data_IF_029356229967
#
_entry.id   IF_029356229967
#
_cell.length_a   1.000
_cell.length_b   1.000
_cell.length_c   1.000
_cell.angle_alpha   90.00
_cell.angle_beta   90.00
_cell.angle_gamma   90.00
#
_symmetry.space_group_name_H-M   'P 1'
#
loop_
_entity.id
_entity.type
_entity.pdbx_description
1 polymer ?
#
# COMPACT_ATOMS: atom_id res chain seq x y z
N UNK A 1 -22.35 50.10 -1.72
CA UNK A 1 -22.11 49.05 -2.78
C UNK A 1 -21.35 47.95 -2.44
N UNK A 2 -21.51 47.28 -1.71
CA UNK A 2 -20.37 45.99 -1.84
C UNK A 2 -20.46 45.13 -2.62
N UNK A 3 -19.59 45.17 -3.82
CA UNK A 3 -19.05 44.18 -4.58
C UNK A 3 -18.75 42.80 -3.83
N UNK A 4 -19.71 42.10 -4.24
CA UNK A 4 -19.23 40.50 -3.87
C UNK A 4 -18.20 39.92 -5.11
N UNK A 5 -17.45 39.61 -4.29
CA UNK A 5 -16.67 38.96 -5.48
C UNK A 5 -16.94 37.01 -5.15
N UNK A 6 -17.50 36.81 -6.49
CA UNK A 6 -17.65 35.76 -6.68
C UNK A 6 -16.34 35.06 -6.79
N UNK A 7 -15.57 34.62 -6.19
CA UNK A 7 -14.34 33.89 -6.38
C UNK A 7 -14.92 32.32 -6.99
N UNK A 8 -14.74 32.03 -7.90
CA UNK A 8 -15.66 30.41 -8.08
C UNK A 8 -14.59 29.59 -7.61
N UNK A 9 -15.87 28.26 -7.08
CA UNK A 9 -15.26 27.53 -6.24
C UNK A 9 -13.79 26.79 -7.27
N UNK A 10 -13.93 26.47 -8.63
CA UNK A 10 -12.85 26.17 -9.73
C UNK A 10 -11.52 26.79 -9.17
N UNK A 11 -11.92 28.20 -8.95
CA UNK A 11 -10.39 28.93 -8.81
C UNK A 11 -10.33 28.89 -7.73
N UNK A 12 -10.17 28.59 -6.65
CA UNK A 12 -10.22 27.67 -5.06
C UNK A 12 -9.14 26.51 -5.37
N UNK A 13 -10.00 25.37 -6.38
CA UNK A 13 -9.38 24.06 -6.71
C UNK A 13 -8.07 24.22 -7.08
N UNK A 14 -8.55 25.15 -8.39
CA UNK A 14 -6.92 25.53 -8.97
C UNK A 14 -6.21 26.24 -8.72
N UNK A 15 -6.78 26.64 -7.54
CA UNK A 15 -5.12 27.35 -7.05
C UNK A 15 -4.18 26.64 -5.61
N UNK A 16 -5.22 25.90 -5.20
CA UNK A 16 -4.69 24.70 -4.80
C UNK A 16 -3.80 23.62 -5.10
N UNK A 17 -4.71 23.48 -6.61
CA UNK A 17 -3.88 21.98 -7.43
C UNK A 17 -2.76 22.60 -8.29
N UNK A 18 -2.66 24.18 -8.21
CA UNK A 18 -1.02 24.58 -8.88
C UNK A 18 -0.20 24.98 -7.69
N UNK A 19 -0.46 25.22 -6.66
CA UNK A 19 0.28 24.63 -5.51
C UNK A 19 0.63 23.29 -4.95
N UNK A 20 -0.22 22.40 -4.97
CA UNK A 20 0.02 21.14 -4.72
C UNK A 20 1.01 20.35 -6.53
N UNK A 21 1.43 21.01 -7.77
CA UNK A 21 1.96 20.69 -8.52
C UNK A 21 3.26 20.86 -8.48
N UNK A 22 3.62 22.02 -7.71
CA UNK A 22 4.84 22.75 -7.14
C UNK A 22 6.02 22.08 -6.39
N UNK A 23 5.03 21.52 -5.53
CA UNK A 23 5.95 20.26 -4.07
C UNK A 23 5.81 18.96 -4.59
N UNK A 24 4.93 18.12 -5.75
CA UNK A 24 5.22 17.05 -6.23
C UNK A 24 5.91 16.63 -7.52
N UNK A 25 6.40 18.07 -8.11
CA UNK A 25 7.28 17.96 -9.05
C UNK A 25 9.00 18.17 -9.31
N UNK A 26 9.79 17.02 -7.72
CA UNK A 26 10.88 16.91 -7.56
C UNK A 26 11.04 16.02 -6.97
N UNK A 27 11.42 15.19 -7.18
CA UNK A 27 11.80 13.54 -6.72
C UNK A 27 10.88 12.34 -5.93
N UNK A 28 9.34 12.57 -6.41
CA UNK A 28 9.44 11.07 -6.11
C UNK A 28 8.91 10.53 -4.32
N UNK A 29 9.42 11.52 -3.61
CA UNK A 29 9.22 11.07 -2.29
C UNK A 29 7.47 11.74 -1.97
N UNK A 30 7.03 11.17 -1.19
CA UNK A 30 5.90 11.73 0.12
C UNK A 30 7.13 11.87 1.06
N UNK A 31 6.95 13.20 1.08
CA UNK A 31 7.39 14.14 2.16
C UNK A 31 6.22 13.00 3.64
N UNK A 32 7.13 12.65 4.49
CA UNK A 32 6.80 11.85 5.56
C UNK A 32 6.29 13.14 6.44
N UNK A 33 5.45 12.39 7.20
CA UNK A 33 4.22 13.64 8.06
C UNK A 33 5.34 14.19 9.44
N UNK A 34 6.48 13.49 9.54
CA UNK A 34 7.61 14.11 10.68
C UNK A 34 7.95 15.63 9.51
N UNK A 35 7.80 16.35 8.47
CA UNK A 35 8.25 17.39 8.22
C UNK A 35 6.96 18.53 8.43
N UNK A 36 5.87 18.63 8.95
CA UNK A 36 5.32 19.51 9.69
C UNK A 36 5.08 20.20 10.54
N UNK A 37 6.16 21.43 10.61
CA UNK A 37 6.61 22.08 11.90
C UNK A 37 5.17 23.13 12.96
N UNK A 38 3.87 22.33 12.33
CA UNK A 38 2.90 23.32 12.71
C UNK A 38 1.25 22.42 12.83
N UNK A 39 1.09 21.64 13.34
CA UNK A 39 -0.49 21.16 13.55
C UNK A 39 -0.98 22.05 14.33
N UNK A 40 -1.73 23.05 13.39
CA UNK A 40 -2.92 23.76 13.50
C UNK A 40 -4.05 22.82 13.59
N UNK A 41 -4.34 22.06 15.16
CA UNK A 41 -5.07 22.07 15.68
C UNK A 41 -6.75 23.15 15.81
N UNK A 42 -7.20 22.64 14.31
CA UNK A 42 -8.32 23.52 14.29
C UNK A 42 -8.91 22.48 14.95
N UNK A 43 -9.47 21.94 16.07
CA UNK A 43 -10.44 21.60 16.52
C UNK A 43 -11.81 22.60 17.40
N UNK A 44 -12.38 23.34 15.98
CA UNK A 44 -13.39 23.66 16.11
C UNK A 44 -14.81 22.94 16.20
N UNK A 45 -15.15 22.42 17.94
CA UNK A 45 -16.50 21.72 17.36
C UNK A 45 -17.12 21.88 16.44
N UNK A 46 -16.99 20.88 15.55
CA UNK A 46 -17.55 21.16 14.31
C UNK A 46 -19.08 21.77 14.56
N UNK A 47 -19.35 22.50 13.93
CA UNK A 47 -20.58 23.30 14.32
C UNK A 47 -21.94 22.32 13.67
N UNK A 48 -22.48 21.93 14.57
CA UNK A 48 -24.06 20.75 14.05
C UNK A 48 -24.36 21.03 13.07
N UNK A 49 -24.04 22.02 12.42
CA UNK A 49 -24.50 22.51 10.86
C UNK A 49 -23.89 22.25 9.78
N UNK A 50 -22.43 22.01 9.94
CA UNK A 50 -21.78 21.10 9.15
C UNK A 50 -21.89 19.40 9.11
N UNK A 51 -22.47 19.06 10.31
CA UNK A 51 -22.51 17.67 10.43
C UNK A 51 -23.43 16.91 9.39
N UNK A 52 -24.85 17.94 9.15
CA UNK A 52 -26.25 17.80 8.17
C UNK A 52 -25.56 17.76 6.66
N UNK A 53 -24.23 18.25 6.39
CA UNK A 53 -23.95 18.70 5.32
C UNK A 53 -23.53 17.12 4.88
N UNK A 54 -23.59 17.36 3.15
CA UNK A 54 -23.02 15.95 2.42
C UNK A 54 -22.37 16.32 1.71
N UNK A 55 -21.62 14.81 1.04
CA UNK A 55 -20.07 15.21 -0.16
C UNK A 55 -21.44 15.27 -1.24
N UNK A 56 -21.32 15.18 -2.13
CA UNK A 56 -21.57 15.15 -3.47
C UNK A 56 -21.23 14.42 -4.71
N UNK A 57 -21.09 13.12 -5.05
CA UNK A 57 -19.41 13.03 -6.13
C UNK A 57 -20.47 12.81 -7.43
N UNK A 58 -20.68 13.32 -8.39
CA UNK A 58 -21.18 12.63 -9.85
C UNK A 58 -20.07 12.40 -10.47
N UNK A 59 -20.70 11.45 -11.42
CA UNK A 59 -19.84 10.81 -12.74
C UNK A 59 -20.66 10.49 -13.34
N UNK A 60 -20.75 11.02 -14.47
CA UNK A 60 -22.10 10.76 -15.94
C UNK A 60 -23.49 10.85 -15.04
N UNK A 61 -23.94 9.74 -15.36
CA UNK A 61 -25.49 9.74 -14.97
C UNK A 61 -25.90 9.51 -12.97
N UNK A 62 -24.65 9.11 -12.48
CA UNK A 62 -24.17 8.22 -11.24
C UNK A 62 -23.77 9.64 -10.08
N UNK A 63 -24.87 9.15 -9.08
CA UNK A 63 -24.47 10.19 -7.95
C UNK A 63 -24.32 9.53 -6.58
N UNK A 64 -23.21 10.01 -5.90
CA UNK A 64 -23.03 8.91 -4.92
C UNK A 64 -22.83 10.65 -3.43
N UNK A 65 -23.34 10.06 -2.53
CA UNK A 65 -23.38 10.99 -1.57
C UNK A 65 -23.07 9.87 0.04
N UNK A 66 -21.99 11.42 0.19
CA UNK A 66 -21.27 10.70 1.90
C UNK A 66 -22.00 11.79 2.59
N UNK A 67 -22.42 11.35 4.43
CA UNK A 67 -22.85 12.77 5.02
C UNK A 67 -21.49 12.72 5.96
N UNK A 68 -21.35 14.26 6.20
CA UNK A 68 -20.30 14.29 6.54
C UNK A 68 -19.74 13.95 7.94
N UNK A 69 -20.85 13.48 9.05
CA UNK A 69 -21.87 13.33 9.98
C UNK A 69 -20.71 11.79 9.76
N UNK A 70 -21.08 10.99 8.67
CA UNK A 70 -20.64 9.30 8.99
C UNK A 70 -19.48 9.63 8.55
N UNK A 71 -18.26 10.39 8.52
CA UNK A 71 -16.78 10.15 8.31
C UNK A 71 -15.61 9.86 9.31
N UNK A 72 -16.87 9.92 10.80
CA UNK A 72 -15.84 9.54 11.67
C UNK A 72 -14.37 10.31 12.12
N UNK A 73 -14.25 10.85 10.95
CA UNK A 73 -12.91 11.85 11.35
C UNK A 73 -12.82 13.27 10.80
N UNK A 74 -11.92 13.84 11.68
CA UNK A 74 -12.00 15.47 11.58
C UNK A 74 -10.78 15.55 10.13
N UNK A 75 -11.18 16.36 9.18
CA UNK A 75 -10.26 17.28 8.24
C UNK A 75 -9.24 18.15 9.18
N UNK A 76 -8.02 17.74 8.54
CA UNK A 76 -6.91 18.52 9.38
C UNK A 76 -5.90 19.35 8.47
N UNK A 77 -6.01 20.75 8.42
CA UNK A 77 -5.01 21.08 7.74
C UNK A 77 -3.48 21.08 7.80
N UNK A 78 -2.81 20.82 7.14
CA UNK A 78 -1.41 20.80 7.60
C UNK A 78 -0.87 21.44 6.74
N UNK A 79 0.20 22.53 7.69
CA UNK A 79 1.33 23.50 7.02
C UNK A 79 2.15 23.37 7.19
N UNK A 80 2.84 23.32 6.25
CA UNK A 80 4.75 22.92 6.35
C UNK A 80 5.32 24.38 6.56
N UNK A 81 6.81 24.08 6.79
CA UNK A 81 7.25 25.47 7.31
C UNK A 81 7.53 26.27 5.97
N UNK A 82 7.67 26.00 4.91
CA UNK A 82 7.44 26.89 3.73
C UNK A 82 6.07 27.77 3.74
N UNK A 83 5.48 27.14 4.22
CA UNK A 83 3.96 27.97 3.97
C UNK A 83 2.88 27.54 3.18
N UNK A 84 3.29 25.97 2.48
CA UNK A 84 2.66 24.86 1.62
C UNK A 84 1.34 24.46 2.14
N UNK A 85 0.12 24.31 2.01
CA UNK A 85 -0.82 23.78 3.13
C UNK A 85 -0.90 22.34 2.16
N UNK A 86 -1.12 21.68 3.18
CA UNK A 86 -1.92 20.02 3.02
C UNK A 86 -3.43 19.92 3.56
N UNK A 87 -3.67 18.39 3.53
CA UNK A 87 -5.10 18.15 4.04
C UNK A 87 -4.65 16.78 4.57
N UNK A 88 -5.15 16.25 5.55
CA UNK A 88 -5.64 15.36 5.85
C UNK A 88 -6.90 14.71 6.84
N UNK A 89 -7.19 13.61 6.74
CA UNK A 89 -8.11 12.93 7.77
C UNK A 89 -7.19 12.25 9.17
N UNK A 90 -7.83 12.68 10.20
CA UNK A 90 -7.38 12.02 11.78
C UNK A 90 -7.23 10.48 11.64
N UNK A 91 -8.51 9.86 10.95
CA UNK A 91 -8.64 8.70 10.22
C UNK A 91 -9.90 8.92 8.80
N UNK A 92 -9.10 8.01 8.18
CA UNK A 92 -9.45 7.97 6.67
C UNK A 92 -10.34 6.75 6.25
N UNK A 93 -10.16 5.55 7.15
CA UNK A 93 -10.89 4.37 7.30
C UNK A 93 -12.11 4.28 6.36
N UNK A 94 -13.05 5.10 7.06
CA UNK A 94 -14.45 5.27 6.33
C UNK A 94 -14.65 6.06 5.40
N UNK A 95 -13.71 7.11 5.16
CA UNK A 95 -13.72 7.78 3.36
C UNK A 95 -12.97 6.91 2.59
N UNK A 96 -12.19 6.12 2.95
CA UNK A 96 -11.69 5.23 2.29
C UNK A 96 -12.68 3.69 2.05
N UNK A 97 -13.31 3.47 2.50
CA UNK A 97 -14.52 2.53 2.45
C UNK A 97 -15.55 2.65 1.26
N UNK A 98 -16.01 3.98 1.68
CA UNK A 98 -16.93 5.21 0.68
C UNK A 98 -15.82 5.04 -0.56
N UNK A 99 -15.03 5.11 -0.83
CA UNK A 99 -14.20 5.60 -1.90
C UNK A 99 -14.04 4.17 -2.70
N UNK A 100 -13.88 3.11 -2.38
CA UNK A 100 -13.35 1.81 -2.17
C UNK A 100 -15.05 1.12 -3.25
N UNK A 101 -15.87 1.41 -2.10
CA UNK A 101 -17.06 0.91 -3.04
C UNK A 101 -17.90 1.97 -4.07
N UNK A 102 -17.07 3.35 -3.95
CA UNK A 102 -17.58 3.69 -5.46
C UNK A 102 -16.74 3.19 -6.56
N UNK A 103 -15.51 2.90 -6.20
CA UNK A 103 -14.70 2.12 -7.14
C UNK A 103 -14.95 0.57 -8.12
N UNK A 104 -15.84 -0.17 -7.08
CA UNK A 104 -16.07 -0.84 -7.64
C UNK A 104 -17.68 -0.81 -8.30
N UNK A 105 -18.15 0.02 -8.41
CA UNK A 105 -19.20 0.33 -9.38
C UNK A 105 -18.70 1.38 -10.65
N UNK A 106 -17.87 2.28 -9.97
CA UNK A 106 -17.23 2.70 -11.57
C UNK A 106 -16.81 1.63 -12.58
N UNK A 107 -15.90 0.53 -12.01
CA UNK A 107 -15.59 -0.37 -12.95
C UNK A 107 -16.66 -0.88 -13.80
N UNK A 108 -17.94 -0.79 -13.88
CA UNK A 108 -18.90 -1.56 -14.41
C UNK A 108 -19.21 -0.46 -15.64
N UNK A 109 -18.75 1.25 -15.20
CA UNK A 109 -19.10 2.49 -16.12
C UNK A 109 -17.86 2.75 -16.80
N UNK A 110 -17.83 2.02 -18.52
CA UNK A 110 -16.65 2.59 -19.57
C UNK A 110 -16.99 3.90 -19.39
N UNK A 111 -15.32 4.71 -19.42
CA UNK A 111 -15.38 6.00 -20.26
C UNK A 111 -15.67 6.16 -21.34
N UNK A 112 -16.57 7.08 -21.11
CA UNK A 112 -17.80 7.72 -22.94
C UNK A 112 -15.92 8.51 -23.35
N UNK A 113 -15.02 8.67 -23.30
CA UNK A 113 -13.93 9.44 -23.71
C UNK A 113 -13.74 11.16 -23.64
N UNK A 114 -15.02 11.63 -22.74
CA UNK A 114 -15.01 13.12 -22.56
C UNK A 114 -14.31 13.33 -21.10
N UNK A 115 -14.15 12.07 -20.41
CA UNK A 115 -13.70 12.14 -18.86
C UNK A 115 -11.83 12.77 -19.07
N UNK A 116 -11.77 14.05 -18.20
CA UNK A 116 -10.65 14.27 -17.76
C UNK A 116 -10.12 13.55 -16.49
N UNK A 117 -8.76 12.48 -16.82
CA UNK A 117 -7.93 12.19 -16.28
C UNK A 117 -6.34 12.15 -15.53
N UNK A 118 -6.09 12.18 -14.53
CA UNK A 118 -5.20 12.23 -14.50
C UNK A 118 -3.63 10.99 -15.21
N UNK A 119 -2.99 11.16 -16.17
CA UNK A 119 -1.97 10.22 -16.77
C UNK A 119 -0.92 10.64 -15.89
N UNK A 120 -0.39 9.13 -15.11
CA UNK A 120 0.51 8.97 -14.12
C UNK A 120 1.83 8.70 -14.84
N UNK A 121 1.80 8.50 -16.00
CA UNK A 121 2.73 8.46 -16.99
C UNK A 121 3.47 9.66 -17.63
N UNK A 122 2.17 10.80 -17.92
CA UNK A 122 3.04 11.75 -18.08
C UNK A 122 3.03 13.27 -17.56
N UNK A 123 2.43 12.52 -15.93
CA UNK A 123 2.25 13.40 -14.83
C UNK A 123 1.27 15.15 -15.58
N UNK A 124 -0.06 14.57 -16.73
CA UNK A 124 -0.60 15.41 -17.01
C UNK A 124 -1.93 15.25 -16.98
N UNK A 125 -2.97 15.84 -17.14
CA UNK A 125 -4.52 15.57 -17.80
C UNK A 125 -4.80 15.54 -18.88
N UNK A 126 -5.36 14.62 -18.95
CA UNK A 126 -5.60 14.03 -20.55
C UNK A 126 -7.34 13.52 -20.64
N UNK A 127 -7.65 13.52 -21.84
CA UNK A 127 -8.91 12.77 -21.97
C UNK A 127 -8.79 10.99 -21.72
N UNK A 128 -9.97 10.61 -20.85
CA UNK A 128 -10.00 9.01 -20.82
C UNK A 128 -10.35 8.56 -22.37
N UNK A 129 -9.54 7.58 -22.66
CA UNK A 129 -9.69 6.68 -23.94
C UNK A 129 -11.11 6.05 -23.56
N UNK A 130 -12.03 6.20 -24.79
CA UNK A 130 -13.30 5.50 -24.81
C UNK A 130 -13.51 4.06 -24.13
N UNK A 131 -14.18 3.25 -23.20
CA UNK A 131 -14.23 2.38 -23.11
C UNK A 131 -12.91 1.69 -22.31
N UNK A 132 -12.26 3.03 -21.39
CA UNK A 132 -11.61 2.71 -20.20
C UNK A 132 -12.36 2.36 -18.93
N UNK A 133 -11.76 1.64 -18.04
CA UNK A 133 -12.21 1.84 -16.77
C UNK A 133 -11.61 2.81 -15.48
N UNK A 134 -12.19 3.69 -15.05
CA UNK A 134 -12.04 5.11 -14.36
C UNK A 134 -11.91 4.60 -13.05
N UNK A 135 -10.95 5.40 -11.85
CA UNK A 135 -11.26 4.89 -10.34
C UNK A 135 -10.76 6.14 -10.18
N UNK A 136 -11.41 6.43 -8.71
CA UNK A 136 -11.11 7.56 -8.00
C UNK A 136 -9.31 7.73 -7.56
N UNK A 137 -8.67 8.63 -8.13
CA UNK A 137 -7.20 8.93 -7.41
C UNK A 137 -7.25 8.69 -5.87
N UNK A 138 -6.22 8.24 -5.86
CA UNK A 138 -5.49 7.80 -4.19
C UNK A 138 -5.77 9.06 -3.56
N UNK A 139 -4.98 10.17 -4.12
CA UNK A 139 -5.07 11.50 -3.35
C UNK A 139 -6.32 12.10 -3.24
N UNK A 140 -7.48 11.51 -3.69
CA UNK A 140 -8.74 12.38 -3.66
C UNK A 140 -9.16 12.22 -2.37
N UNK A 141 -8.63 11.51 -0.79
CA UNK A 141 -8.51 11.73 0.30
C UNK A 141 -7.98 12.76 0.77
N UNK A 142 -6.53 13.21 0.50
CA UNK A 142 -6.10 14.21 0.57
C UNK A 142 -6.61 15.45 0.18
N UNK A 143 -7.16 15.68 -1.28
CA UNK A 143 -7.55 16.95 -1.73
C UNK A 143 -8.83 16.77 -1.07
N UNK A 144 -9.74 15.97 -0.29
CA UNK A 144 -10.93 16.21 -0.37
C UNK A 144 -10.98 16.42 1.56
N UNK A 145 -10.28 16.21 2.21
CA UNK A 145 -9.13 16.82 3.21
C UNK A 145 -8.72 18.27 3.60
N UNK A 146 -8.57 18.51 2.30
CA UNK A 146 -7.88 20.21 2.22
C UNK A 146 -9.24 20.82 1.70
N UNK A 147 -9.65 20.50 0.97
CA UNK A 147 -11.59 20.88 0.40
C UNK A 147 -12.44 21.78 2.13
N UNK A 148 -12.67 20.30 2.74
CA UNK A 148 -12.56 20.46 3.73
C UNK A 148 -12.52 21.38 5.11
N UNK A 149 -11.01 21.60 5.72
CA UNK A 149 -10.56 21.96 6.27
C UNK A 149 -10.57 23.53 5.68
N UNK A 150 -10.33 23.97 4.98
CA UNK A 150 -10.49 25.58 3.78
C UNK A 150 -11.71 25.96 4.38
N UNK A 151 -13.16 24.73 3.82
CA UNK A 151 -13.91 25.86 4.33
C UNK A 151 -14.62 26.14 5.89
N UNK A 152 -14.17 24.57 6.57
CA UNK A 152 -14.42 25.13 7.64
C UNK A 152 -13.66 25.99 8.47
N UNK A 153 -12.39 26.29 7.59
CA UNK A 153 -11.81 27.81 8.21
C UNK A 153 -12.25 29.15 7.36
N UNK A 154 -13.12 28.83 6.50
CA UNK A 154 -13.44 30.26 6.22
C UNK A 154 -15.15 30.72 6.82
N UNK A 155 -15.39 31.88 7.06
CA UNK A 155 -16.11 32.68 6.93
C UNK A 155 -17.62 32.33 6.31
N UNK A 156 -17.96 30.80 5.63
CA UNK A 156 -18.67 30.64 4.68
C UNK A 156 -19.82 30.08 5.19
N UNK A 157 -21.23 30.17 5.24
CA UNK A 157 -21.99 29.29 5.64
C UNK A 157 -21.77 28.24 5.36
N UNK A 158 -21.79 27.23 6.24
CA UNK A 158 -22.05 25.48 5.61
C UNK A 158 -22.67 25.30 4.28
N UNK A 159 -21.97 24.21 3.38
CA UNK A 159 -23.48 23.76 2.18
C UNK A 159 -22.49 22.40 1.73
N UNK A 160 -23.55 22.00 1.32
CA UNK A 160 -23.04 20.26 0.33
C UNK A 160 -22.05 21.38 -0.35
N UNK A 161 -21.07 20.05 -0.33
CA UNK A 161 -19.63 19.95 -0.84
C UNK A 161 -20.47 18.89 -2.64
N UNK A 162 -20.32 19.69 -3.73
CA UNK A 162 -20.30 18.94 -4.90
C UNK A 162 -19.10 18.81 -5.74
N UNK A 163 -18.64 17.40 -5.84
CA UNK A 163 -17.76 17.46 -6.93
C UNK A 163 -17.43 16.36 -7.57
N UNK A 164 -17.58 16.80 -9.04
CA UNK A 164 -17.30 16.17 -10.31
C UNK A 164 -16.13 15.30 -10.20
N UNK A 165 -16.29 14.21 -10.67
CA UNK A 165 -15.18 13.20 -10.91
C UNK A 165 -14.46 13.40 -12.31
N UNK A 166 -15.36 14.07 -12.79
CA UNK A 166 -14.67 14.27 -14.05
C UNK A 166 -13.82 15.47 -14.05
N UNK A 167 -13.64 16.11 -13.13
CA UNK A 167 -12.76 17.07 -13.08
C UNK A 167 -11.19 16.46 -12.48
N UNK A 168 -10.89 15.71 -13.00
CA UNK A 168 -9.59 15.31 -12.96
C UNK A 168 -9.57 14.48 -11.71
N UNK A 169 -10.42 13.95 -10.92
CA UNK A 169 -10.23 12.97 -9.72
C UNK A 169 -10.32 11.77 -9.90
N UNK A 170 -10.56 11.56 -11.29
CA UNK A 170 -9.98 10.08 -12.07
C UNK A 170 -8.87 9.57 -12.63
N UNK A 171 -8.15 8.58 -12.16
CA UNK A 171 -7.77 7.85 -13.14
C UNK A 171 -8.38 6.34 -14.28
N UNK A 172 -7.62 6.44 -15.24
CA UNK A 172 -8.44 5.34 -16.34
C UNK A 172 -7.31 4.61 -16.72
N UNK A 173 -8.17 3.09 -16.74
CA UNK A 173 -7.28 2.36 -17.61
C UNK A 173 -7.63 1.50 -18.85
N UNK A 174 -6.54 1.37 -19.61
CA UNK A 174 -7.41 0.61 -20.60
C UNK A 174 -8.19 -0.39 -20.58
N UNK A 175 -9.52 -0.93 -21.39
CA UNK A 175 -10.13 -1.51 -21.18
C UNK A 175 -9.28 -3.18 -21.55
N UNK A 176 -9.49 -4.22 -20.47
CA UNK A 176 -9.37 -5.07 -20.74
C UNK A 176 -8.31 -5.69 -19.53
N UNK A 177 -7.96 -7.47 -19.44
CA UNK A 177 -7.54 -7.61 -18.34
C UNK A 177 -8.07 -8.65 -17.52
N UNK A 178 -7.90 -9.72 -17.03
CA UNK A 178 -8.71 -10.32 -15.84
C UNK A 178 -7.98 -10.61 -15.04
N UNK A 179 -8.37 -10.72 -13.74
CA UNK A 179 -7.32 -11.16 -12.46
C UNK A 179 -7.08 -11.89 -12.80
N UNK A 180 -5.48 -12.07 -12.40
CA UNK A 180 -4.51 -13.37 -12.50
C UNK A 180 -3.38 -13.31 -11.63
N UNK A 181 -2.93 -14.33 -11.08
CA UNK A 181 -2.13 -14.58 -10.29
C UNK A 181 -0.54 -14.08 -11.05
N UNK A 182 -0.26 -12.79 -10.86
CA UNK A 182 1.03 -12.21 -11.26
C UNK A 182 2.29 -13.04 -11.06
N UNK A 183 2.11 -13.24 -9.27
CA UNK A 183 3.19 -13.50 -8.35
C UNK A 183 2.79 -14.67 -7.49
N UNK A 184 3.55 -15.50 -7.34
CA UNK A 184 3.37 -16.12 -6.42
C UNK A 184 4.67 -16.93 -5.61
N UNK A 185 4.53 -17.43 -4.33
CA UNK A 185 5.68 -18.27 -3.62
C UNK A 185 4.47 -19.59 -2.49
N UNK A 186 5.36 -20.56 -2.76
CA UNK A 186 4.90 -21.32 -1.46
C UNK A 186 6.21 -21.57 -0.61
N UNK A 187 5.62 -21.89 0.78
CA UNK A 187 7.00 -22.05 1.33
C UNK A 187 6.81 -23.28 2.33
N UNK A 188 7.03 -24.30 2.64
CA UNK A 188 7.01 -25.42 3.57
C UNK A 188 7.01 -25.24 5.41
N UNK A 189 5.86 -25.44 5.72
CA UNK A 189 5.45 -25.56 7.65
C UNK A 189 6.08 -27.12 7.82
N UNK A 190 6.72 -28.49 6.88
CA UNK A 190 7.49 -29.26 7.39
C UNK A 190 8.14 -29.29 8.31
N UNK A 191 7.47 -30.00 9.61
CA UNK A 191 8.92 -29.91 10.72
C UNK A 191 8.28 -28.80 12.15
N UNK A 192 7.58 -28.00 11.27
CA UNK A 192 7.52 -26.74 12.53
C UNK A 192 6.11 -27.52 13.66
N UNK A 193 6.17 -27.03 14.37
CA UNK A 193 5.44 -26.91 16.04
C UNK A 193 3.64 -26.52 15.19
N UNK A 194 3.20 -26.97 16.20
CA UNK A 194 1.50 -26.62 16.09
C UNK A 194 1.79 -24.68 16.30
N UNK A 195 1.71 -24.57 17.37
CA UNK A 195 2.05 -22.65 17.69
C UNK A 195 3.23 -21.91 16.58
N UNK A 196 4.06 -22.78 15.95
CA UNK A 196 4.73 -22.21 14.63
C UNK A 196 3.86 -22.11 13.43
N UNK A 197 2.97 -22.66 13.54
CA UNK A 197 2.19 -23.16 12.51
C UNK A 197 0.71 -22.33 12.80
N UNK A 198 0.32 -21.85 13.78
CA UNK A 198 -0.74 -21.33 14.21
C UNK A 198 -0.09 -19.51 13.88
N UNK A 199 1.09 -18.95 14.81
CA UNK A 199 1.69 -17.84 14.30
C UNK A 199 1.50 -17.93 12.77
N UNK A 200 2.04 -18.19 12.28
CA UNK A 200 2.06 -18.40 10.29
C UNK A 200 0.75 -18.11 9.42
N UNK A 201 -0.24 -18.89 10.32
CA UNK A 201 -1.63 -18.75 10.06
C UNK A 201 -2.21 -17.41 10.11
N UNK A 202 -2.17 -17.38 11.57
CA UNK A 202 -2.35 -15.66 12.04
C UNK A 202 -1.63 -14.55 11.45
N UNK A 203 -0.83 -14.69 11.35
CA UNK A 203 -0.17 -13.55 10.36
C UNK A 203 -0.19 -13.12 8.64
N UNK A 204 -0.35 -14.34 8.27
CA UNK A 204 -0.99 -14.89 6.58
C UNK A 204 -2.54 -14.26 6.64
N UNK A 205 -3.20 -14.60 7.40
CA UNK A 205 -4.72 -14.16 7.99
C UNK A 205 -4.63 -12.80 7.99
N UNK A 206 -3.65 -11.75 8.44
CA UNK A 206 -3.71 -10.45 8.19
C UNK A 206 -3.15 -9.85 6.89
N UNK A 207 -2.49 -10.91 5.78
CA UNK A 207 -2.18 -10.08 5.04
C UNK A 207 -3.05 -10.35 3.76
N UNK A 208 -3.88 -11.39 4.07
CA UNK A 208 -4.76 -12.12 3.13
C UNK A 208 -6.35 -10.80 2.43
N UNK A 209 -6.45 -10.59 1.23
CA UNK A 209 -7.27 -9.45 0.77
C UNK A 209 -7.04 -8.05 1.29
N UNK A 210 -5.41 -8.21 1.45
CA UNK A 210 -5.12 -6.54 1.78
C UNK A 210 -5.03 -6.29 0.58
N UNK A 211 -5.37 -4.86 -0.39
CA UNK A 211 -5.18 -4.05 -1.54
C UNK A 211 -4.30 -3.36 -1.47
N UNK A 212 -3.63 -3.28 -2.45
CA UNK A 212 -3.02 -1.88 -2.31
C UNK A 212 -2.90 -1.09 -3.66
N UNK A 213 -3.09 -0.14 -3.32
CA UNK A 213 -3.43 1.31 -4.47
C UNK A 213 -2.08 1.22 -4.79
N UNK A 214 -2.09 2.17 -6.29
CA UNK A 214 -1.21 2.55 -6.84
C UNK A 214 -0.39 3.44 -6.44
N UNK A 215 0.82 3.55 -6.14
CA UNK A 215 1.53 4.10 -5.68
C UNK A 215 2.23 3.59 -3.55
N UNK A 216 0.68 3.02 -3.40
CA UNK A 216 0.84 2.38 -1.82
C UNK A 216 2.30 1.86 -1.23
N UNK A 217 2.55 2.11 -0.67
CA UNK A 217 3.73 1.55 0.33
C UNK A 217 3.39 0.06 1.28
N UNK A 218 3.44 -0.66 1.58
CA UNK A 218 3.25 -1.71 2.37
C UNK A 218 4.37 -2.08 2.89
N UNK A 219 4.09 -1.94 4.63
CA UNK A 219 5.04 -2.54 5.14
C UNK A 219 4.42 -4.09 6.02
N UNK A 220 4.97 -5.27 5.99
CA UNK A 220 4.83 -6.12 6.13
C UNK A 220 4.86 -6.50 7.94
N UNK A 221 5.49 -6.17 8.43
CA UNK A 221 5.68 -5.62 9.71
C UNK A 221 4.63 -4.83 10.18
N UNK A 222 4.41 -3.67 9.92
CA UNK A 222 2.51 -3.58 10.61
C UNK A 222 1.44 -4.01 10.03
N UNK A 223 1.46 -4.24 9.24
CA UNK A 223 0.27 -5.22 8.90
C UNK A 223 -0.27 -6.46 9.37
N UNK A 224 1.21 -7.33 10.58
CA UNK A 224 0.97 -8.26 11.49
C UNK A 224 0.96 -7.98 12.58
N UNK A 225 0.64 -6.46 12.61
CA UNK A 225 0.69 -5.87 14.49
C UNK A 225 -0.56 -5.79 14.86
N UNK A 226 -0.76 -5.97 16.47
CA UNK A 226 0.42 -6.44 17.44
C UNK A 226 0.09 -8.14 17.65
N UNK A 227 1.67 -8.13 17.65
CA UNK A 227 1.85 -9.44 17.73
C UNK A 227 1.69 -9.83 19.39
N UNK A 228 0.41 -9.61 19.69
CA UNK A 228 0.19 -10.56 21.55
C UNK A 228 -0.45 -11.59 21.26
N UNK A 229 -0.79 -12.35 22.24
CA UNK A 229 -1.14 -13.67 22.72
C UNK A 229 -2.50 -13.56 22.40
N UNK A 230 -3.73 -11.72 22.50
CA UNK A 230 -4.86 -11.56 22.40
C UNK A 230 -5.30 -11.72 20.75
N UNK A 231 -4.23 -11.94 20.08
CA UNK A 231 -4.42 -11.43 18.77
C UNK A 231 -3.86 -13.02 18.37
N UNK A 232 -3.82 -13.69 19.09
CA UNK A 232 -3.91 -15.46 18.80
C UNK A 232 -2.23 -16.01 18.56
N UNK A 233 -1.62 -14.68 18.83
CA UNK A 233 -0.21 -15.42 18.68
C UNK A 233 0.56 -16.28 19.43
N UNK A 234 1.57 -17.14 19.36
CA UNK A 234 1.86 -17.91 20.51
C UNK A 234 3.66 -17.83 20.66
N UNK A 235 3.90 -18.60 21.58
CA UNK A 235 5.37 -18.88 21.86
C UNK A 235 5.67 -19.88 20.64
N UNK A 236 7.13 -19.43 20.29
CA UNK A 236 7.16 -20.54 19.22
C UNK A 236 9.33 -20.57 18.89
N UNK A 237 9.82 -20.81 18.25
CA UNK A 237 11.18 -21.14 18.10
C UNK A 237 11.23 -19.74 16.97
N UNK A 238 12.34 -18.73 17.57
CA UNK A 238 12.48 -17.17 17.02
C UNK A 238 14.43 -17.37 16.54
N UNK A 239 14.93 -16.33 15.42
CA UNK A 239 16.22 -16.45 15.30
C UNK A 239 16.45 -15.17 16.30
N UNK A 240 17.32 -15.09 17.36
CA UNK A 240 17.96 -13.67 17.71
C UNK A 240 19.33 -13.75 17.94
N UNK A 241 19.86 -12.96 17.84
CA UNK A 241 21.38 -12.98 18.13
C UNK A 241 22.26 -14.21 17.90
N UNK A 242 21.94 -15.45 16.73
CA UNK A 242 22.39 -16.24 16.15
C UNK A 242 22.16 -17.75 16.82
N UNK A 243 21.14 -17.41 17.78
CA UNK A 243 20.52 -18.64 18.51
C UNK A 243 19.17 -18.85 18.02
N UNK A 244 18.18 -20.35 18.48
CA UNK A 244 16.65 -20.51 18.45
C UNK A 244 16.64 -20.06 19.71
N UNK A 245 15.50 -19.07 20.01
CA UNK A 245 15.09 -18.73 21.00
C UNK A 245 13.58 -18.29 21.01
N UNK A 246 12.59 -18.89 22.57
CA UNK A 246 11.29 -19.09 22.48
C UNK A 246 11.05 -17.44 22.43
N UNK A 247 9.61 -17.23 21.51
CA UNK A 247 9.69 -15.68 21.49
C UNK A 247 7.77 -16.24 20.82
N UNK A 248 7.31 -14.83 21.04
CA UNK A 248 5.87 -14.61 21.14
C UNK A 248 5.98 -14.56 19.66
N UNK A 249 5.08 -15.31 18.46
CA UNK A 249 5.29 -14.81 17.08
C UNK A 249 6.21 -15.63 16.25
N UNK A 250 6.77 -16.54 16.85
CA UNK A 250 7.57 -17.49 16.26
C UNK A 250 7.08 -17.89 14.82
N UNK A 251 8.22 -17.88 13.77
CA UNK A 251 8.06 -17.84 12.43
C UNK A 251 7.24 -17.32 11.47
N UNK A 252 6.87 -16.23 11.70
CA UNK A 252 6.27 -14.82 11.16
C UNK A 252 7.60 -14.52 9.84
N UNK A 253 8.63 -14.13 10.45
CA UNK A 253 9.80 -14.24 9.18
C UNK A 253 9.46 -14.80 8.11
N UNK A 254 8.76 -16.59 8.32
CA UNK A 254 8.45 -16.99 7.14
C UNK A 254 7.35 -16.29 5.79
N UNK A 255 6.75 -16.20 6.46
CA UNK A 255 5.47 -14.99 6.15
C UNK A 255 5.83 -13.68 5.07
N UNK A 256 7.02 -12.99 5.69
CA UNK A 256 7.38 -11.78 4.67
C UNK A 256 8.66 -12.83 3.86
N UNK A 257 9.38 -13.44 4.32
CA UNK A 257 9.85 -14.31 2.87
C UNK A 257 9.13 -14.47 1.79
N UNK A 258 7.91 -15.45 2.30
CA UNK A 258 7.42 -16.30 1.23
C UNK A 258 6.49 -14.91 0.23
N UNK A 259 6.34 -13.81 1.08
CA UNK A 259 5.52 -12.54 0.42
C UNK A 259 6.57 -11.20 -0.44
N UNK A 260 7.95 -11.40 0.03
CA UNK A 260 8.92 -11.13 -0.71
C UNK A 260 9.25 -11.81 -2.50
N UNK A 261 9.32 -13.00 -1.87
CA UNK A 261 9.07 -13.71 -2.91
C UNK A 261 8.09 -13.63 -4.03
N UNK A 262 6.67 -13.77 -3.59
CA UNK A 262 5.51 -13.43 -4.24
C UNK A 262 5.41 -12.21 -4.88
N UNK A 263 5.96 -11.08 -4.45
CA UNK A 263 5.96 -9.56 -4.83
C UNK A 263 7.10 -9.69 -5.93
N UNK A 264 7.94 -9.78 -5.81
CA UNK A 264 9.16 -9.62 -6.93
C UNK A 264 9.32 -10.88 -8.06
N UNK A 265 8.01 -11.86 -7.77
CA UNK A 265 7.80 -12.25 -8.87
C UNK A 265 6.68 -12.05 -9.57
N UNK A 266 5.69 -10.75 -9.22
CA UNK A 266 4.82 -9.83 -10.02
C UNK A 266 5.10 -8.64 -10.32
N UNK A 267 6.60 -7.95 -10.54
CA UNK A 267 7.10 -7.13 -10.85
C UNK A 267 7.04 -6.10 -9.60
N UNK A 268 6.48 -6.40 -8.23
CA UNK A 268 6.14 -5.10 -7.38
C UNK A 268 7.74 -4.83 -6.58
N UNK A 269 7.75 -3.30 -6.55
CA UNK A 269 8.77 -2.63 -5.90
C UNK A 269 9.10 -2.96 -4.84
N UNK A 270 10.67 -3.44 -4.42
CA UNK A 270 10.95 -3.72 -3.25
C UNK A 270 11.52 -2.12 -2.52
N UNK A 271 11.07 -1.53 -1.32
CA UNK A 271 11.53 -0.31 -0.67
C UNK A 271 13.05 -1.19 0.38
N UNK A 272 12.10 -2.16 1.05
CA UNK A 272 13.25 -2.81 2.48
C UNK A 272 13.58 -3.63 2.31
N UNK A 273 14.04 -4.65 2.51
CA UNK A 273 14.60 -6.34 2.74
C UNK A 273 15.56 -6.19 3.82
N UNK A 274 16.10 -7.18 4.26
CA UNK A 274 17.04 -7.97 5.49
C UNK A 274 16.99 -8.93 5.26
N UNK A 275 18.15 -9.62 5.09
CA UNK A 275 18.19 -11.18 4.98
C UNK A 275 18.55 -11.16 6.04
N UNK A 276 18.18 -12.82 6.86
CA UNK A 276 18.63 -13.20 7.78
C UNK A 276 19.75 -13.31 8.40
N UNK A 277 19.91 -13.10 9.55
CA UNK A 277 21.79 -13.45 10.19
C UNK A 277 22.30 -14.97 9.54
N UNK A 278 21.36 -16.28 9.67
CA UNK A 278 21.50 -17.64 9.31
C UNK A 278 20.80 -18.06 8.28
N UNK A 279 21.15 -19.29 7.73
CA UNK A 279 20.52 -19.33 7.16
C UNK A 279 18.86 -20.29 7.08
N UNK A 280 18.05 -19.72 6.24
CA UNK A 280 16.99 -20.28 6.71
C UNK A 280 16.73 -21.42 5.70
N UNK A 281 15.87 -22.54 6.40
CA UNK A 281 15.82 -24.02 5.56
C UNK A 281 14.30 -23.89 4.60
N UNK A 282 13.40 -22.89 4.70
CA UNK A 282 12.53 -23.22 4.07
C UNK A 282 12.33 -22.00 2.63
N UNK A 283 13.66 -21.63 1.88
CA UNK A 283 13.90 -20.97 0.74
C UNK A 283 15.31 -21.00 0.76
N UNK A 284 15.38 -20.99 -0.24
CA UNK A 284 17.15 -21.22 -1.17
C UNK A 284 17.88 -19.65 -0.13
N UNK A 285 19.37 -19.82 -0.05
CA UNK A 285 19.79 -18.53 -0.12
C UNK A 285 20.07 -16.99 -0.57
N UNK A 286 19.97 -16.17 -0.05
CA UNK A 286 19.32 -14.58 -0.94
C UNK A 286 17.56 -14.23 -1.04
N UNK A 287 17.15 -15.31 -0.76
CA UNK A 287 15.36 -15.28 -1.10
C UNK A 287 14.78 -14.81 0.09
N UNK A 288 14.94 -14.75 0.97
CA UNK A 288 15.00 -14.73 2.47
C UNK A 288 14.61 -13.16 2.78
N UNK A 289 13.45 -12.50 3.67
CA UNK A 289 13.12 -11.47 4.12
C UNK A 289 13.00 -11.45 5.16
N UNK A 290 13.97 -11.22 6.63
CA UNK A 290 13.53 -11.02 7.86
C UNK A 290 12.42 -9.67 8.71
N UNK A 291 11.98 -10.08 9.76
CA UNK A 291 11.44 -8.97 9.73
C UNK A 291 11.98 -8.47 11.44
N UNK A 292 11.57 -7.66 12.41
CA UNK A 292 12.08 -7.36 13.38
C UNK A 292 11.60 -6.33 14.20
N UNK A 293 11.09 -6.39 15.26
CA UNK A 293 10.12 -5.18 15.51
C UNK A 293 11.37 -3.61 15.94
N UNK A 294 10.83 -2.44 15.21
CA UNK A 294 11.51 -1.34 15.50
C UNK A 294 13.12 -1.19 14.66
N UNK A 295 13.67 -2.69 13.97
CA UNK A 295 14.91 -2.55 13.31
C UNK A 295 15.00 -3.23 12.03
N UNK A 296 14.12 -3.86 11.36
CA UNK A 296 13.73 -4.57 10.33
C UNK A 296 12.37 -5.07 9.61
N UNK A 297 12.06 -4.78 8.39
CA UNK A 297 11.05 -4.95 7.65
C UNK A 297 11.02 -5.12 6.15
N UNK A 298 9.77 -5.43 5.88
CA UNK A 298 9.73 -6.16 4.10
C UNK A 298 8.75 -5.06 3.57
N UNK A 299 9.27 -4.17 2.95
CA UNK A 299 8.29 -2.63 2.56
C UNK A 299 8.21 -3.17 0.83
N UNK A 300 7.14 -3.30 0.75
CA UNK A 300 6.87 -3.46 -0.79
C UNK A 300 5.98 -1.98 -1.09
N UNK A 301 6.34 -1.55 -2.69
CA UNK A 301 5.05 -0.35 -3.70
C UNK A 301 4.71 -1.04 -4.66
N UNK A 302 3.43 -0.77 -4.50
CA UNK A 302 3.10 -0.75 -5.77
C UNK A 302 2.68 0.10 -6.79
N UNK A 303 3.99 -0.42 -7.81
CA UNK A 303 4.30 1.06 -8.89
C UNK A 303 3.62 0.63 -10.14
N UNK A 304 2.49 0.15 -10.26
CA UNK A 304 1.73 -0.27 -11.23
C UNK A 304 0.14 0.57 -10.81
N UNK A 305 -0.30 0.54 -12.04
CA UNK A 305 -1.27 1.79 -12.40
C UNK A 305 -3.09 1.60 -11.86
N UNK A 306 -2.80 0.28 -11.24
CA UNK A 306 -4.57 -0.49 -11.02
C UNK A 306 -4.10 -1.27 -9.41
N UNK A 307 -4.67 -1.22 -8.87
CA UNK A 307 -4.73 -1.78 -7.18
C UNK A 307 -3.93 -3.70 -7.65
N UNK A 308 -3.19 -3.78 -6.94
CA UNK A 308 -3.22 -5.20 -6.40
C UNK A 308 -3.49 -5.87 -5.24
N UNK A 309 -3.94 -7.11 -5.39
CA UNK A 309 -4.75 -7.74 -3.99
C UNK A 309 -3.32 -8.84 -3.39
N UNK A 310 -3.31 -8.80 -2.51
CA UNK A 310 -2.26 -10.10 -1.88
C UNK A 310 -3.56 -11.12 -1.53
N UNK A 311 -3.19 -12.31 -1.60
CA UNK A 311 -3.59 -13.66 -0.93
C UNK A 311 -3.06 -14.19 -0.77
N UNK A 312 -3.34 -14.74 0.48
CA UNK A 312 -2.29 -15.49 1.10
C UNK A 312 -2.98 -16.33 2.58
N UNK A 313 -2.68 -17.55 2.55
CA UNK A 313 -2.80 -18.99 3.45
C UNK A 313 -2.32 -19.86 3.78
N UNK A 314 -2.83 -20.63 4.55
CA UNK A 314 -1.96 -22.23 5.16
C UNK A 314 -2.82 -23.44 4.53
N UNK A 315 -2.49 -24.06 3.78
CA UNK A 315 -3.09 -25.42 3.33
C UNK A 315 -2.02 -26.78 3.94
N UNK A 316 -2.69 -27.05 4.77
CA UNK A 316 -1.83 -28.36 5.49
C UNK A 316 -0.67 -28.10 5.64
N UNK A 317 0.54 -27.79 5.14
CA UNK A 317 1.74 -28.28 5.58
C UNK A 317 2.33 -27.03 4.71
N UNK A 318 1.56 -26.02 4.05
CA UNK A 318 2.41 -25.32 3.19
C UNK A 318 1.64 -23.50 3.51
N UNK A 319 2.43 -23.04 3.45
CA UNK A 319 2.15 -21.39 3.51
C UNK A 319 2.36 -20.96 1.77
N UNK A 320 1.31 -20.25 1.37
CA UNK A 320 1.23 -19.72 -0.27
C UNK A 320 0.81 -18.26 -0.21
N UNK A 321 1.81 -17.54 -0.96
CA UNK A 321 1.37 -16.05 -0.88
C UNK A 321 1.06 -15.99 -2.53
N UNK A 322 0.18 -15.26 -2.94
CA UNK A 322 -0.18 -14.60 -4.12
C UNK A 322 -0.38 -13.24 -4.75
N UNK A 323 0.19 -12.53 -5.33
CA UNK A 323 0.09 -11.53 -5.77
C UNK A 323 -0.86 -11.90 -7.23
N UNK A 324 -2.23 -10.85 -6.70
CA UNK A 324 -3.51 -11.07 -7.88
C UNK A 324 -3.55 -9.58 -8.50
N UNK A 325 -3.60 -9.26 -9.82
CA UNK A 325 -3.56 -8.22 -10.32
C UNK A 325 -4.46 -8.45 -11.53
N UNK A 326 -4.67 -7.04 -12.44
CA UNK A 326 -5.52 -7.07 -13.77
C UNK A 326 -4.12 -7.31 -14.60
N UNK A 327 -4.24 -8.21 -15.62
CA UNK A 327 -3.39 -8.89 -16.51
C UNK A 327 -2.88 -7.82 -17.60
N UNK A 328 -3.56 -6.66 -17.69
CA UNK A 328 -2.96 -5.67 -18.86
C UNK A 328 -1.95 -5.37 -18.18
N UNK A 329 -1.53 -5.35 -16.33
CA UNK A 329 -0.53 -4.76 -15.87
C UNK A 329 0.97 -5.28 -16.08
N UNK A 330 0.75 -6.28 -16.82
CA UNK A 330 1.67 -7.21 -16.87
C UNK A 330 2.82 -7.10 -18.05
N UNK A 331 1.69 -6.37 -19.11
CA UNK A 331 2.27 -6.04 -20.50
C UNK A 331 2.71 -7.36 -21.49
N UNK A 332 2.00 -8.47 -21.01
CA UNK A 332 2.68 -9.54 -21.91
C UNK A 332 4.01 -10.09 -20.91
N UNK A 333 4.16 -9.24 -20.09
CA UNK A 333 5.70 -9.70 -19.33
C UNK A 333 5.39 -10.93 -18.36
N UNK A 334 6.57 -11.73 -17.72
CA UNK A 334 6.38 -12.37 -15.98
C UNK A 334 8.03 -12.18 -15.60
N UNK A 335 7.72 -12.94 -14.69
CA UNK A 335 9.08 -12.34 -13.56
C UNK A 335 9.31 -13.44 -12.50
N UNK A 336 10.45 -13.67 -12.44
CA UNK A 336 11.02 -14.56 -11.73
C UNK A 336 12.65 -14.33 -11.15
N UNK A 337 12.42 -13.92 -9.52
CA UNK A 337 13.61 -14.40 -8.71
C UNK A 337 14.28 -15.37 -8.41
N UNK A 338 15.27 -15.40 -8.21
CA UNK A 338 16.24 -16.32 -8.42
C UNK A 338 17.55 -16.09 -7.36
N UNK A 339 18.31 -16.85 -7.23
CA UNK A 339 19.84 -16.84 -6.57
C UNK A 339 20.63 -17.93 -7.09
N UNK A 340 21.65 -17.43 -7.07
CA UNK A 340 23.13 -18.27 -6.95
C UNK A 340 23.99 -18.04 -5.63
N UNK A 341 24.59 -19.20 -5.17
CA UNK A 341 25.36 -19.62 -4.53
C UNK A 341 26.69 -19.38 -4.75
N UNK A 342 27.06 -18.40 -3.83
CA UNK A 342 28.92 -17.55 -4.50
C UNK A 342 29.40 -17.91 -3.09
N UNK A 343 29.50 -19.12 -2.56
CA UNK A 343 30.23 -19.05 -1.47
C UNK A 343 29.51 -19.83 -0.09
N UNK A 344 30.39 -20.12 0.82
CA UNK A 344 30.01 -20.66 2.00
C UNK A 344 28.41 -19.13 2.66
N UNK A 345 27.44 -19.90 2.94
CA UNK A 345 26.85 -19.18 2.96
C UNK A 345 26.44 -17.58 2.57
N UNK A 346 26.81 -17.72 1.27
CA UNK A 346 26.91 -16.47 0.57
C UNK A 346 25.56 -16.97 -0.60
N UNK A 347 24.86 -15.83 -1.61
CA UNK A 347 24.33 -16.04 -2.45
C UNK A 347 24.22 -14.50 -3.25
N UNK A 348 24.11 -14.27 -4.37
CA UNK A 348 23.70 -12.98 -5.11
C UNK A 348 22.14 -14.06 -5.62
N UNK A 349 21.43 -12.51 -5.75
CA UNK A 349 19.99 -12.63 -6.16
C UNK A 349 19.69 -11.75 -7.44
N UNK A 350 18.47 -12.06 -8.33
CA UNK A 350 18.65 -11.85 -9.50
C UNK A 350 16.69 -12.13 -9.94
N UNK A 351 16.54 -11.15 -10.57
CA UNK A 351 15.26 -10.91 -11.07
C UNK A 351 15.39 -10.90 -13.09
N UNK A 352 14.82 -12.07 -12.98
CA UNK A 352 14.49 -12.68 -14.45
C UNK A 352 13.50 -11.75 -15.21
N UNK A 353 13.02 -11.03 -16.06
CA UNK A 353 11.57 -10.70 -17.07
C UNK A 353 11.96 -11.68 -18.10
N UNK A 354 10.99 -11.90 -18.29
CA UNK A 354 10.24 -12.93 -19.68
C UNK A 354 9.14 -12.40 -20.05
N UNK A 355 9.03 -12.98 -21.38
CA UNK A 355 8.18 -12.19 -22.57
C UNK A 355 7.04 -12.79 -22.76
N UNK A 356 5.97 -12.72 -23.99
CA UNK A 356 5.01 -13.57 -23.72
C UNK A 356 4.82 -14.55 -24.45
N UNK A 357 6.66 -15.06 -25.25
CA UNK A 357 6.78 -16.13 -25.40
C UNK A 357 7.68 -16.73 -24.54
N UNK A 358 7.83 -16.80 -23.25
CA UNK A 358 8.98 -17.19 -22.28
C UNK A 358 10.36 -16.94 -22.61
N UNK A 359 10.43 -15.95 -23.38
CA UNK A 359 12.14 -15.75 -23.75
C UNK A 359 12.30 -14.89 -22.48
N UNK A 360 13.44 -14.92 -21.81
CA UNK A 360 13.86 -13.99 -21.12
C UNK A 360 14.55 -12.68 -21.84
N UNK A 361 13.55 -11.84 -21.10
CA UNK A 361 14.43 -10.24 -22.10
C UNK A 361 14.77 -9.22 -21.38
N UNK A 362 15.53 -9.54 -20.08
CA UNK A 362 15.86 -8.74 -18.93
C UNK A 362 16.17 -9.66 -17.63
N UNK A 363 17.39 -9.20 -17.23
CA UNK A 363 18.04 -10.05 -15.92
C UNK A 363 18.20 -8.69 -14.81
N UNK A 364 18.04 -8.57 -13.76
CA UNK A 364 18.29 -7.21 -13.08
C UNK A 364 19.18 -8.07 -11.86
N UNK A 365 19.93 -7.40 -11.31
CA UNK A 365 20.77 -7.63 -10.04
C UNK A 365 19.94 -7.36 -8.77
N UNK A 366 19.52 -7.96 -7.73
CA UNK A 366 18.90 -7.38 -6.86
C UNK A 366 19.89 -7.02 -5.64
N UNK A 367 20.95 -8.00 -5.25
CA UNK A 367 21.52 -7.94 -4.15
C UNK A 367 22.35 -9.13 -3.78
N UNK A 368 23.11 -8.85 -2.57
CA UNK A 368 23.93 -10.17 -2.19
C UNK A 368 23.40 -10.45 -0.78
N UNK A 369 23.47 -11.18 -0.35
CA UNK A 369 23.34 -12.09 0.67
C UNK A 369 24.30 -12.54 1.56
N UNK A 370 24.92 -12.42 3.04
CA UNK A 370 25.44 -13.06 3.65
C UNK A 370 25.26 -13.86 5.34
N UNK A 371 25.39 -15.11 5.46
CA UNK A 371 24.63 -15.36 6.77
C UNK A 371 25.81 -15.97 7.22
N UNK A 372 25.61 -16.04 8.47
CA UNK A 372 26.53 -16.40 9.86
C UNK A 372 26.22 -17.76 9.83
N UNK A 373 26.93 -19.05 10.30
CA UNK A 373 27.18 -20.51 11.05
C UNK A 373 26.25 -20.08 11.88
N UNK A 374 25.42 -21.00 12.80
CA UNK A 374 24.82 -21.46 13.78
C UNK A 374 26.08 -21.27 14.70
N UNK A 375 25.24 -20.80 15.98
CA UNK A 375 25.79 -21.05 16.99
C UNK A 375 26.30 -22.13 18.02
N UNK A 376 27.55 -22.96 18.67
CA UNK A 376 27.17 -24.16 18.28
C UNK A 376 26.39 -24.01 19.95
N UNK A 377 24.83 -24.53 20.26
CA UNK A 377 24.17 -25.34 21.73
C UNK A 377 25.38 -24.94 22.47
N UNK A 378 25.32 -24.22 23.61
CA UNK A 378 26.17 -24.14 24.68
C UNK A 378 25.01 -24.81 25.86
N UNK A 379 25.81 -25.90 25.82
CA UNK A 379 25.06 -27.03 26.89
C UNK A 379 25.01 -26.11 28.04
N UNK A 380 23.72 -26.41 28.56
CA UNK A 380 23.78 -25.50 29.91
C UNK A 380 24.59 -26.46 31.07
N UNK A 381 25.31 -25.80 31.91
CA UNK A 381 26.00 -26.37 33.10
C UNK A 381 25.00 -26.36 33.75
N UNK A 382 24.37 -27.57 33.88
CA UNK A 382 23.40 -28.05 34.89
C UNK A 382 23.80 -29.45 35.07
N UNK A 383 24.37 -30.22 36.46
CA UNK A 383 24.16 -31.36 36.84
C UNK A 383 25.67 -31.22 37.20
N UNK A 384 26.09 -30.89 38.52
CA UNK A 384 26.93 -31.18 38.94
C UNK A 384 26.49 -31.03 41.07
#
# INVERSE_FOLDING_TARGET
MKTKCRVSILALLLFCLLFSTQALAKDGNVIPAEGYATTLNTNPLLDSKWLDKQIILTEQDKTWTIRIADLGAMPMLLVNNNGTAGGSFTDAAILNAHVQNINSQLASLPASGSETVYDRTSGTYINAPAGSICQIRQEFTNLLAQTLAAQLMSDMEPADIQINLNDGYLVCFAAGGQPVIAGTCTTSLSGSSSNRINNVTVAASNLNGLVLQPGETLSISDAIKPRTAANGYREAGAYLNGEVVSALGGGICQVSSTTYNAAMNSGLTILERHPHSMPVHYLPLGLDAAISAGSKDLKLRNDYDLPVTIQAGVSGKNLTISIVMNSSLLRGQTYKLWSTVTGHNAANTYLSTYDASGAETGRTFVGSSRYSDPKPKTKSAEED
#
